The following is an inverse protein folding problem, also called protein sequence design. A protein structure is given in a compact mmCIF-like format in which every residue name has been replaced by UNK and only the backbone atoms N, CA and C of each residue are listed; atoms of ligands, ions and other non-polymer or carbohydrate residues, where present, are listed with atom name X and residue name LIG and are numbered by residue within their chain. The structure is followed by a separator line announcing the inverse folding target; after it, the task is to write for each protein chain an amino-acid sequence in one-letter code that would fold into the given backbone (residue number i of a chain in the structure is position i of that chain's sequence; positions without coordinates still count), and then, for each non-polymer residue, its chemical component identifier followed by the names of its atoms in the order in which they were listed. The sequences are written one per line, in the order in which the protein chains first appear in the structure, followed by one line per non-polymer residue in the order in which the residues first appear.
data_IF_967784446386
#
_entry.id   IF_967784446386
#
_cell.length_a   1.000
_cell.length_b   1.000
_cell.length_c   1.000
_cell.angle_alpha   90.00
_cell.angle_beta   90.00
_cell.angle_gamma   90.00
#
_symmetry.space_group_name_H-M   'P 1'
#
loop_
_entity.id
_entity.type
_entity.pdbx_description
1 polymer ?
#
# COMPACT_ATOMS: atom_id res chain seq x y z
N UNK A 1 -0.63 37.46 -63.95
CA UNK A 1 0.42 37.77 -63.01
C UNK A 1 1.41 37.44 -61.82
N UNK A 2 2.73 36.97 -62.34
CA UNK A 2 3.28 35.78 -60.81
C UNK A 2 3.76 36.62 -59.67
N UNK A 3 3.89 35.37 -58.88
CA UNK A 3 4.29 35.42 -57.49
C UNK A 3 4.20 34.14 -56.49
N UNK A 4 4.36 32.91 -57.05
CA UNK A 4 6.01 32.09 -56.13
C UNK A 4 6.31 32.78 -55.52
N UNK A 5 6.17 32.46 -54.22
CA UNK A 5 7.96 31.91 -53.49
C UNK A 5 7.07 30.73 -52.34
N UNK A 6 7.95 29.79 -52.36
CA UNK A 6 7.69 28.86 -51.56
C UNK A 6 9.23 28.63 -51.12
N UNK A 7 10.13 27.70 -49.96
CA UNK A 7 9.80 27.67 -49.01
C UNK A 7 11.13 27.82 -48.02
N UNK A 8 11.08 28.41 -47.23
CA UNK A 8 12.61 27.62 -46.00
C UNK A 8 11.87 26.96 -44.84
N UNK A 9 13.13 25.76 -45.23
CA UNK A 9 13.26 24.61 -44.07
C UNK A 9 14.15 25.07 -42.86
N UNK A 10 13.93 24.71 -41.60
CA UNK A 10 15.19 24.81 -40.62
C UNK A 10 15.52 23.47 -39.90
N UNK A 11 16.21 22.61 -40.57
CA UNK A 11 16.43 21.79 -40.23
C UNK A 11 18.06 21.55 -39.08
N UNK A 12 17.24 21.19 -37.77
CA UNK A 12 18.27 21.11 -36.68
C UNK A 12 19.29 19.40 -36.46
N UNK A 13 20.11 19.75 -36.84
CA UNK A 13 21.17 18.74 -36.73
C UNK A 13 21.30 18.86 -34.95
N UNK A 14 21.23 17.13 -34.40
CA UNK A 14 21.06 16.85 -32.98
C UNK A 14 22.48 15.73 -33.52
N UNK A 15 23.78 16.40 -33.36
CA UNK A 15 25.01 14.95 -33.39
C UNK A 15 25.38 14.61 -32.09
N UNK A 16 25.26 13.37 -31.49
CA UNK A 16 26.23 12.64 -30.84
C UNK A 16 26.71 13.05 -29.77
N UNK A 17 26.39 11.93 -28.93
CA UNK A 17 27.64 11.51 -27.70
C UNK A 17 27.48 10.45 -27.03
N UNK A 18 27.71 9.21 -27.67
CA UNK A 18 27.71 8.02 -27.51
C UNK A 18 28.79 7.86 -26.07
N UNK A 19 28.40 8.23 -24.53
CA UNK A 19 29.47 7.45 -24.29
C UNK A 19 29.40 5.95 -23.07
N UNK A 20 30.78 5.64 -23.59
CA UNK A 20 31.10 4.02 -22.93
C UNK A 20 31.11 4.41 -21.63
N UNK A 21 30.64 3.13 -20.71
CA UNK A 21 31.05 2.73 -19.65
C UNK A 21 31.90 1.83 -19.91
N UNK A 22 32.87 1.83 -18.97
CA UNK A 22 33.90 0.53 -19.24
C UNK A 22 33.50 -0.56 -17.75
N UNK A 23 34.03 -1.39 -18.61
CA UNK A 23 33.42 -2.97 -17.81
C UNK A 23 34.60 -2.91 -16.58
N UNK A 24 34.59 -3.70 -15.05
CA UNK A 24 35.36 -4.34 -14.77
C UNK A 24 36.10 -3.94 -13.62
N UNK A 25 35.37 -4.04 -12.29
CA UNK A 25 36.00 -4.69 -11.25
C UNK A 25 35.32 -5.63 -10.64
N UNK A 26 35.68 -6.93 -10.41
CA UNK A 26 35.08 -8.16 -9.78
C UNK A 26 35.77 -8.15 -8.68
N UNK A 27 35.20 -7.84 -7.35
CA UNK A 27 36.13 -7.90 -6.01
C UNK A 27 34.90 -8.76 -5.83
N UNK A 28 35.55 -9.99 -4.74
CA UNK A 28 34.87 -11.18 -4.27
C UNK A 28 34.64 -10.40 -2.61
N UNK A 29 33.46 -11.05 -2.15
CA UNK A 29 33.30 -10.80 -0.69
C UNK A 29 34.66 -11.60 0.24
N UNK A 30 35.02 -11.36 1.54
CA UNK A 30 35.35 -11.68 2.55
C UNK A 30 34.56 -12.48 3.15
N UNK A 31 34.92 -13.42 3.33
CA UNK A 31 34.17 -14.98 4.37
C UNK A 31 34.50 -14.35 5.45
N UNK A 32 33.12 -14.82 6.73
CA UNK A 32 32.84 -14.30 8.21
C UNK A 32 33.87 -15.60 8.74
N UNK A 33 35.00 -15.24 9.66
CA UNK A 33 35.74 -15.92 10.28
C UNK A 33 34.37 -16.63 11.28
N UNK A 34 34.51 -18.02 11.67
CA UNK A 34 33.88 -18.67 12.77
C UNK A 34 34.73 -18.87 13.66
N UNK A 35 34.39 -18.05 14.88
CA UNK A 35 35.12 -18.27 16.19
C UNK A 35 33.77 -18.12 17.44
N UNK A 36 34.03 -19.22 17.63
CA UNK A 36 33.48 -19.63 19.10
C UNK A 36 34.32 -21.12 19.67
N UNK A 37 35.03 -21.32 20.93
CA UNK A 37 34.34 -21.02 22.02
C UNK A 37 35.33 -20.40 23.48
N UNK A 38 34.92 -20.12 24.36
CA UNK A 38 35.77 -20.52 25.44
C UNK A 38 34.24 -20.49 26.95
N UNK A 39 34.18 -21.25 27.49
CA UNK A 39 33.31 -21.20 28.50
C UNK A 39 34.13 -21.44 30.24
N UNK A 40 33.72 -20.17 31.08
CA UNK A 40 34.71 -20.28 32.31
C UNK A 40 33.34 -20.21 33.33
N UNK A 41 33.38 -21.17 34.65
CA UNK A 41 32.50 -21.09 35.39
C UNK A 41 32.07 -20.52 36.48
N UNK A 42 31.07 -20.04 37.13
CA UNK A 42 30.61 -20.21 38.30
C UNK A 42 31.40 -18.92 39.58
N UNK A 43 31.26 -18.87 41.07
CA UNK A 43 30.00 -19.06 41.82
C UNK A 43 29.51 -18.46 42.77
N UNK A 44 28.31 -18.28 43.21
CA UNK A 44 27.89 -17.76 44.72
C UNK A 44 27.17 -16.50 45.05
N UNK A 45 25.93 -15.79 45.65
CA UNK A 45 25.31 -16.53 46.66
C UNK A 45 23.83 -15.93 46.90
N UNK A 46 23.58 -17.14 46.73
CA UNK A 46 22.15 -16.87 48.17
C UNK A 46 21.86 -15.87 48.73
N UNK A 47 20.00 -15.67 48.52
CA UNK A 47 19.39 -14.38 48.80
C UNK A 47 17.86 -14.79 49.28
N UNK A 48 17.58 -15.50 50.43
CA UNK A 48 16.49 -16.40 50.74
C UNK A 48 15.67 -14.73 50.98
N UNK A 49 14.05 -15.03 50.36
CA UNK A 49 13.09 -14.35 51.12
C UNK A 49 11.59 -14.87 50.30
N UNK A 50 10.79 -15.26 51.43
CA UNK A 50 9.47 -15.84 51.61
C UNK A 50 8.45 -15.22 51.20
N UNK A 51 7.11 -15.78 50.75
CA UNK A 51 6.01 -15.05 51.57
C UNK A 51 5.17 -13.73 50.51
N UNK A 52 3.77 -14.10 49.44
CA UNK A 52 2.63 -14.68 50.27
C UNK A 52 1.87 -14.89 48.69
N UNK A 53 0.82 -15.92 48.87
CA UNK A 53 -0.01 -16.54 48.07
C UNK A 53 -1.12 -15.34 47.82
N UNK A 54 -1.03 -14.80 46.82
CA UNK A 54 -2.42 -14.33 46.46
C UNK A 54 -3.19 -15.52 45.16
N UNK A 55 -3.86 -16.07 46.01
CA UNK A 55 -4.61 -16.91 44.72
C UNK A 55 -6.05 -16.07 44.71
N UNK A 56 -5.72 -15.39 43.28
CA UNK A 56 -6.80 -14.84 42.12
C UNK A 56 -7.43 -15.68 41.32
N UNK A 57 -8.62 -15.54 41.38
CA UNK A 57 -9.61 -16.60 40.31
C UNK A 57 -9.20 -16.17 38.98
N UNK A 58 -9.26 -17.70 38.56
CA UNK A 58 -9.59 -17.75 37.17
C UNK A 58 -10.81 -17.56 36.41
N UNK A 59 -11.06 -16.45 36.03
CA UNK A 59 -11.74 -15.86 34.98
C UNK A 59 -11.47 -17.22 33.95
N UNK A 60 -12.66 -17.99 33.06
CA UNK A 60 -12.77 -19.06 32.57
C UNK A 60 -12.67 -18.14 30.78
N UNK A 61 -12.01 -19.25 30.26
CA UNK A 61 -12.44 -18.61 28.51
C UNK A 61 -13.54 -18.62 28.05
N UNK A 62 -13.65 -16.95 27.84
CA UNK A 62 -15.07 -17.07 27.46
C UNK A 62 -14.60 -17.69 25.87
N UNK A 63 -15.87 -18.43 25.56
CA UNK A 63 -16.36 -19.28 24.23
C UNK A 63 -16.60 -18.08 23.38
N UNK A 64 -15.05 -18.09 22.25
CA UNK A 64 -14.89 -17.07 21.30
C UNK A 64 -15.76 -18.07 20.50
N UNK A 65 -17.02 -17.92 20.33
CA UNK A 65 -17.73 -18.48 19.11
C UNK A 65 -17.10 -17.73 17.76
N UNK A 66 -17.37 -17.92 16.54
CA UNK A 66 -17.00 -17.34 15.15
C UNK A 66 -18.45 -16.29 15.51
N UNK A 67 -17.45 -15.38 15.22
CA UNK A 67 -18.42 -13.59 15.42
C UNK A 67 -19.19 -13.78 13.99
N UNK A 68 -20.27 -13.81 14.18
CA UNK A 68 -21.31 -13.90 12.96
C UNK A 68 -20.82 -12.63 11.46
N UNK A 69 -20.15 -13.09 10.76
CA UNK A 69 -19.73 -11.82 9.75
C UNK A 69 -20.87 -10.83 9.76
N UNK A 70 -20.16 -10.06 9.79
CA UNK A 70 -20.71 -8.90 9.40
C UNK A 70 -22.27 -8.24 8.32
N UNK A 71 -23.26 -7.92 9.10
CA UNK A 71 -24.26 -7.89 8.24
C UNK A 71 -23.71 -6.93 6.57
N UNK A 72 -24.12 -7.59 5.13
CA UNK A 72 -23.86 -7.19 3.94
C UNK A 72 -24.33 -5.26 3.78
N UNK A 73 -23.52 -4.67 3.78
CA UNK A 73 -23.99 -3.44 3.47
C UNK A 73 -24.33 -2.93 2.00
N UNK A 74 -25.95 -2.95 1.92
CA UNK A 74 -26.82 -2.32 1.33
C UNK A 74 -26.13 -0.90 0.75
N UNK A 75 -25.74 -1.17 -0.26
CA UNK A 75 -25.06 0.30 -1.31
C UNK A 75 -26.47 1.21 -1.57
N UNK A 76 -26.62 2.29 -0.72
CA UNK A 76 -27.28 3.40 -1.43
C UNK A 76 -26.79 4.67 -2.04
N UNK A 77 -26.24 4.87 -3.07
CA UNK A 77 -25.21 6.32 -3.78
C UNK A 77 -24.66 6.05 -4.86
N UNK A 78 -24.52 7.56 -5.82
CA UNK A 78 -23.72 7.46 -6.76
C UNK A 78 -22.42 8.23 -6.77
N UNK A 79 -22.21 8.57 -5.81
CA UNK A 79 -21.00 9.54 -5.30
C UNK A 79 -19.73 9.05 -4.88
N UNK A 80 -18.92 8.79 -5.81
CA UNK A 80 -17.62 7.76 -5.41
C UNK A 80 -16.52 9.27 -5.00
N UNK A 81 -15.73 9.07 -4.17
CA UNK A 81 -15.33 8.45 -3.56
C UNK A 81 -16.02 7.25 -2.79
N UNK A 82 -16.84 7.89 -2.00
CA UNK A 82 -17.18 6.77 -1.07
C UNK A 82 -18.25 8.04 0.06
N UNK A 83 -19.66 7.07 -0.08
CA UNK A 83 -20.68 7.44 1.03
C UNK A 83 -20.04 8.61 2.08
N UNK A 84 -21.13 8.46 3.22
CA UNK A 84 -21.07 9.50 4.34
C UNK A 84 -20.29 8.47 5.21
N UNK A 85 -19.37 8.72 5.95
CA UNK A 85 -18.78 7.90 7.14
C UNK A 85 -18.03 9.16 7.98
N UNK A 86 -17.68 8.84 8.94
CA UNK A 86 -18.14 9.29 10.40
C UNK A 86 -16.63 9.18 11.28
N UNK A 87 -16.12 7.95 10.56
CA UNK A 87 -14.69 7.41 11.52
C UNK A 87 -13.94 6.85 10.05
N UNK A 88 -12.24 6.24 10.38
CA UNK A 88 -11.96 5.70 9.77
C UNK A 88 -10.43 5.32 10.63
N UNK A 89 -10.07 4.16 10.17
CA UNK A 89 -8.52 3.22 10.21
C UNK A 89 -7.63 3.16 9.59
N UNK A 90 -6.71 2.86 10.12
CA UNK A 90 -5.46 2.96 9.04
C UNK A 90 -4.99 1.36 9.45
N UNK A 91 -4.61 0.80 8.87
CA UNK A 91 -4.35 -1.13 9.06
C UNK A 91 -3.17 -1.52 8.59
N UNK A 92 -2.41 -2.40 9.01
CA UNK A 92 -1.47 -3.02 8.41
C UNK A 92 -1.97 -4.45 8.17
N UNK A 93 -1.69 -5.20 6.93
CA UNK A 93 -1.76 -6.54 6.82
C UNK A 93 -1.14 -7.34 5.88
N UNK A 94 -1.10 -8.42 5.59
CA UNK A 94 -0.36 -9.00 4.59
C UNK A 94 1.22 -8.93 4.94
N UNK A 95 1.59 -8.87 6.22
CA UNK A 95 2.81 -9.06 6.59
C UNK A 95 3.84 -9.95 5.87
N UNK A 96 3.59 -10.85 5.41
CA UNK A 96 4.72 -12.46 5.19
C UNK A 96 4.83 -12.06 3.34
N UNK A 97 5.00 -13.09 2.66
CA UNK A 97 5.62 -12.85 1.21
C UNK A 97 4.05 -13.27 0.42
N UNK A 98 4.08 -12.86 -0.79
CA UNK A 98 2.97 -12.98 -1.71
C UNK A 98 2.81 -14.78 -1.60
N UNK A 99 1.60 -15.02 -1.77
CA UNK A 99 1.07 -16.49 -1.76
C UNK A 99 -0.24 -16.29 -2.23
N UNK A 100 -0.61 -17.93 -3.14
CA UNK A 100 -2.15 -18.06 -3.87
C UNK A 100 -3.30 -17.22 -2.70
N UNK A 101 -4.00 -16.66 -3.41
CA UNK A 101 -5.54 -16.52 -2.80
C UNK A 101 -5.35 -15.90 -1.25
N UNK A 102 -4.57 -14.63 -1.36
CA UNK A 102 -4.59 -13.72 -0.40
C UNK A 102 -5.47 -13.06 -0.41
N UNK A 103 -5.92 -11.96 0.40
CA UNK A 103 -7.06 -11.33 0.37
C UNK A 103 -6.17 -9.60 -0.08
N UNK A 104 -6.63 -9.25 -1.51
CA UNK A 104 -5.86 -7.72 -1.72
C UNK A 104 -5.93 -6.58 -0.79
N UNK A 105 -7.99 -6.84 0.11
CA UNK A 105 -8.32 -5.46 0.58
C UNK A 105 -8.01 -6.00 1.94
N UNK A 106 -8.19 -4.65 2.97
CA UNK A 106 -7.82 -5.37 4.11
C UNK A 106 -9.74 -5.16 4.67
N UNK A 107 -10.52 -4.80 4.04
CA UNK A 107 -12.10 -5.30 4.11
C UNK A 107 -12.75 -4.90 2.47
N UNK A 108 -13.41 -6.16 2.55
CA UNK A 108 -14.00 -6.13 1.12
C UNK A 108 -15.93 -7.09 1.21
N UNK A 109 -15.78 -7.03 -0.19
CA UNK A 109 -17.65 -7.92 0.33
C UNK A 109 -17.27 -8.91 0.71
N UNK A 110 -16.65 -10.03 1.60
CA UNK A 110 -16.27 -11.29 2.35
C UNK A 110 -15.85 -10.48 3.86
N UNK A 111 -15.68 -9.46 4.05
CA UNK A 111 -15.65 -8.89 5.26
C UNK A 111 -13.82 -8.24 5.47
N UNK A 112 -13.48 -8.83 6.40
CA UNK A 112 -11.90 -8.49 7.32
C UNK A 112 -10.94 -9.37 6.57
N UNK A 113 -9.93 -8.85 6.24
CA UNK A 113 -8.88 -9.87 5.73
C UNK A 113 -8.80 -10.73 7.28
N UNK A 114 -7.85 -12.11 6.70
CA UNK A 114 -7.40 -12.59 8.04
C UNK A 114 -6.06 -12.61 8.70
N UNK A 115 -5.96 -11.60 8.16
CA UNK A 115 -4.38 -11.25 8.00
C UNK A 115 -4.15 -9.75 8.38
N UNK A 116 -5.01 -9.37 9.00
CA UNK A 116 -4.65 -7.85 9.78
C UNK A 116 -3.85 -8.13 10.88
N UNK A 117 -3.08 -7.08 10.78
CA UNK A 117 -1.94 -7.21 11.99
C UNK A 117 -1.75 -6.37 12.69
N UNK A 118 -2.60 -4.81 12.37
CA UNK A 118 -2.06 -4.02 13.23
C UNK A 118 -3.61 -2.98 12.62
N UNK A 119 -4.53 -2.11 13.73
CA UNK A 119 -5.00 -1.44 13.36
C UNK A 119 -5.06 0.00 14.36
N UNK A 120 -4.93 0.95 13.74
CA UNK A 120 -5.41 2.41 14.74
C UNK A 120 -6.16 3.19 13.66
N UNK A 121 -6.69 3.89 15.15
CA UNK A 121 -7.86 4.91 14.71
C UNK A 121 -7.30 6.40 14.02
N UNK A 122 -7.77 6.83 12.62
CA UNK A 122 -6.98 7.72 12.38
C UNK A 122 -8.20 8.66 12.48
N UNK A 123 -7.79 10.38 12.57
CA UNK A 123 -8.08 11.45 12.57
C UNK A 123 -9.94 11.42 11.77
N UNK A 124 -10.44 12.51 11.72
CA UNK A 124 -11.18 12.59 10.80
C UNK A 124 -10.86 13.72 9.70
N UNK A 125 -9.74 14.34 10.42
CA UNK A 125 -8.70 15.34 9.46
C UNK A 125 -7.60 14.21 8.33
N UNK A 126 -7.58 13.09 8.80
CA UNK A 126 -6.50 11.88 8.46
C UNK A 126 -7.37 11.06 7.56
N UNK A 127 -9.03 10.92 8.03
CA UNK A 127 -9.44 10.23 7.14
C UNK A 127 -9.40 11.11 5.49
N UNK A 128 -10.02 12.32 5.69
CA UNK A 128 -10.58 13.11 4.54
C UNK A 128 -9.25 13.53 3.74
N UNK A 129 -8.05 13.21 4.45
CA UNK A 129 -7.02 13.28 3.83
C UNK A 129 -6.61 12.40 3.11
N UNK A 130 -7.20 10.91 3.09
CA UNK A 130 -6.79 9.38 2.89
C UNK A 130 -7.58 9.59 1.51
N UNK A 131 -8.82 9.84 1.85
CA UNK A 131 -10.03 10.23 0.43
C UNK A 131 -9.33 11.26 -0.73
N UNK A 132 -8.98 12.27 -0.48
CA UNK A 132 -8.28 13.62 -0.95
C UNK A 132 -6.89 12.80 -1.86
N UNK A 133 -6.10 12.12 -1.13
CA UNK A 133 -4.99 11.16 -1.39
C UNK A 133 -5.63 10.04 -2.93
N UNK A 134 -7.04 10.01 -2.58
CA UNK A 134 -6.91 9.08 -3.28
C UNK A 134 -7.84 8.97 -4.50
N UNK A 135 -8.29 10.49 -4.71
CA UNK A 135 -8.85 11.09 -5.77
C UNK A 135 -8.07 11.27 -6.54
N UNK A 136 -6.58 12.29 -6.08
CA UNK A 136 -5.84 12.69 -6.80
C UNK A 136 -4.91 11.37 -7.47
N UNK A 137 -5.23 10.14 -7.28
CA UNK A 137 -4.55 9.44 -7.48
C UNK A 137 -5.86 8.44 -8.81
N UNK A 138 -6.62 9.55 -9.47
CA UNK A 138 -7.65 8.97 -9.94
C UNK A 138 -8.94 7.58 -9.51
N UNK A 139 -8.41 7.36 -8.19
CA UNK A 139 -9.26 6.13 -7.46
C UNK A 139 -8.87 4.85 -7.17
N UNK A 140 -7.42 4.51 -8.51
CA UNK A 140 -6.94 3.20 -8.73
C UNK A 140 -5.39 3.73 -9.31
N UNK A 141 -4.61 3.72 -8.94
CA UNK A 141 -2.99 3.14 -9.52
C UNK A 141 -2.46 1.92 -9.25
N UNK A 142 -2.30 1.58 -10.88
CA UNK A 142 -1.87 0.37 -11.02
C UNK A 142 -0.84 0.63 -11.83
N UNK A 143 0.35 0.79 -11.43
CA UNK A 143 1.88 1.04 -11.39
C UNK A 143 2.85 -0.28 -11.85
N UNK A 144 2.10 -1.09 -11.19
CA UNK A 144 2.92 -2.43 -11.02
C UNK A 144 1.89 -3.88 -11.52
N UNK A 145 2.66 -4.73 -11.60
CA UNK A 145 1.88 -6.17 -11.46
C UNK A 145 2.45 -7.23 -10.47
N UNK A 146 2.38 -6.09 -9.24
CA UNK A 146 2.44 -6.58 -7.71
C UNK A 146 0.94 -6.09 -7.08
N UNK A 147 0.18 -7.20 -7.03
CA UNK A 147 -0.82 -6.94 -6.38
C UNK A 147 -1.12 -6.66 -4.90
N UNK A 148 -0.16 -6.40 -3.88
CA UNK A 148 0.12 -6.96 -3.09
C UNK A 148 0.32 -6.13 -1.50
N UNK A 149 -0.99 -5.14 -0.97
CA UNK A 149 -1.09 -4.21 -0.66
C UNK A 149 -0.93 -4.86 0.69
N UNK A 150 -0.34 -3.88 1.37
CA UNK A 150 0.06 -4.22 3.13
C UNK A 150 -0.78 -2.89 4.04
N UNK A 151 -1.37 -1.75 3.62
CA UNK A 151 -1.24 -1.11 4.13
C UNK A 151 -3.10 -0.75 3.58
N UNK A 152 -3.18 -0.31 5.07
CA UNK A 152 -4.82 0.06 4.11
C UNK A 152 -5.76 1.31 5.19
N UNK A 153 -6.54 2.33 4.79
CA UNK A 153 -7.38 3.60 5.04
C UNK A 153 -8.68 2.57 5.28
N UNK A 154 -9.07 2.03 6.27
CA UNK A 154 -10.57 1.41 6.41
C UNK A 154 -12.04 3.14 6.74
N UNK A 155 -12.67 3.36 5.90
CA UNK A 155 -13.77 3.87 6.19
C UNK A 155 -14.80 3.59 6.91
N UNK A 156 -15.49 4.27 7.48
CA UNK A 156 -16.61 3.55 8.65
C UNK A 156 -17.75 4.50 8.53
N UNK A 157 -19.57 4.52 8.50
CA UNK A 157 -20.28 4.85 8.88
C UNK A 157 -20.94 4.40 10.13
N UNK A 158 -20.96 5.06 11.04
CA UNK A 158 -20.98 3.94 12.34
C UNK A 158 -20.00 3.25 12.58
N UNK A 159 -20.16 1.73 12.95
CA UNK A 159 -19.64 0.87 12.98
C UNK A 159 -19.71 -0.20 11.66
N UNK A 160 -20.21 0.16 10.29
CA UNK A 160 -19.93 -0.36 9.28
C UNK A 160 -19.12 0.41 8.22
N UNK A 161 -18.01 -0.80 8.01
CA UNK A 161 -16.55 -0.64 6.85
C UNK A 161 -18.05 -0.48 5.56
N UNK A 162 -17.37 1.26 4.82
CA UNK A 162 -18.09 1.58 4.09
C UNK A 162 -16.76 1.36 2.69
N UNK A 163 -15.93 1.47 3.22
CA UNK A 163 -14.86 1.76 2.15
C UNK A 163 -13.65 0.86 2.89
N UNK A 164 -12.60 0.78 1.54
CA UNK A 164 -11.29 0.34 1.83
C UNK A 164 -10.49 0.85 1.17
N UNK A 165 -9.14 1.34 1.18
CA UNK A 165 -8.19 2.11 0.17
C UNK A 165 -6.65 1.55 0.40
N UNK A 166 -6.54 0.27 -0.64
CA UNK A 166 -5.66 -0.29 0.02
C UNK A 166 -3.93 -0.12 -0.65
N UNK A 167 -2.85 -0.16 0.12
CA UNK A 167 -1.49 0.21 -0.23
C UNK A 167 -0.72 -0.75 -0.27
N UNK A 168 0.45 -0.66 -1.37
CA UNK A 168 1.70 -1.68 -1.51
C UNK A 168 2.94 -0.43 -2.05
N UNK A 169 3.68 -0.15 -0.38
CA UNK A 169 4.40 0.78 -0.79
C UNK A 169 6.40 -0.04 -1.75
N UNK A 170 5.42 -1.49 -1.63
CA UNK A 170 7.06 -1.75 -2.69
C UNK A 170 6.69 -1.39 -3.72
N UNK A 171 5.53 -1.33 -4.48
CA UNK A 171 5.27 -1.30 -6.38
C UNK A 171 4.59 -0.44 -6.44
N UNK A 172 3.93 0.39 -5.55
CA UNK A 172 3.70 1.31 -5.84
C UNK A 172 2.29 1.48 -5.91
N UNK A 173 1.24 0.07 -5.87
CA UNK A 173 -0.17 -0.14 -6.42
C UNK A 173 -1.25 0.38 -4.97
N UNK A 174 -2.22 1.39 -5.61
CA UNK A 174 -3.53 1.61 -4.79
C UNK A 174 -4.91 0.98 -5.30
N UNK A 175 -5.12 0.12 -4.65
CA UNK A 175 -6.91 -0.70 -4.56
C UNK A 175 -7.62 0.18 -3.60
N UNK A 176 -8.68 0.20 -4.70
CA UNK A 176 -10.08 0.68 -3.37
C UNK A 176 -10.94 -0.25 -3.75
N UNK A 177 -12.00 -0.41 -2.47
CA UNK A 177 -12.71 -1.09 -2.38
C UNK A 177 -14.11 -0.29 -1.71
N UNK A 178 -15.27 -0.04 -2.56
CA UNK A 178 -15.69 -0.60 -3.97
C UNK A 178 -14.99 -0.28 -4.64
N UNK A 179 -14.51 -0.70 -5.81
CA UNK A 179 -13.44 -0.54 -7.01
C UNK A 179 -13.71 0.67 -7.72
N UNK A 180 -13.26 1.94 -8.10
CA UNK A 180 -13.55 2.86 -8.24
C UNK A 180 -14.24 3.02 -10.35
N UNK A 181 -15.47 3.52 -10.20
CA UNK A 181 -16.34 3.04 -11.81
C UNK A 181 -15.15 2.97 -12.63
N UNK A 182 -15.43 2.06 -13.49
CA UNK A 182 -14.20 2.01 -14.83
C UNK A 182 -14.52 3.54 -15.51
N UNK A 183 -13.78 4.15 -16.12
CA UNK A 183 -13.28 5.55 -16.87
C UNK A 183 -14.51 4.55 -18.08
N UNK A 184 -15.57 5.79 -18.09
CA UNK A 184 -16.43 5.54 -19.18
C UNK A 184 -16.08 5.18 -20.97
N UNK A 185 -15.87 3.93 -21.39
CA UNK A 185 -15.18 3.51 -22.47
C UNK A 185 -16.15 4.07 -23.49
N UNK A 186 -15.86 4.65 -24.13
CA UNK A 186 -16.43 5.35 -25.52
C UNK A 186 -17.03 4.55 -26.23
N UNK A 187 -17.74 4.74 -26.92
CA UNK A 187 -18.53 3.58 -27.94
C UNK A 187 -16.95 3.31 -28.73
N UNK A 188 -17.02 1.63 -28.95
CA UNK A 188 -15.72 0.98 -29.58
C UNK A 188 -14.95 0.52 -28.99
N UNK A 189 -14.98 -0.42 -28.59
CA UNK A 189 -13.37 -1.32 -28.33
C UNK A 189 -12.49 -1.15 -29.84
N UNK A 190 -11.82 -0.03 -29.90
CA UNK A 190 -10.67 0.67 -30.43
C UNK A 190 -9.43 -0.46 -30.00
N UNK A 191 -9.35 -0.94 -30.92
CA UNK A 191 -7.64 -1.63 -29.87
C UNK A 191 -6.95 -0.57 -29.98
N UNK A 192 -6.76 -0.57 -28.69
CA UNK A 192 -6.06 0.72 -28.03
C UNK A 192 -4.47 0.62 -28.47
N UNK A 193 -4.07 2.12 -29.38
CA UNK A 193 -2.92 2.05 -29.94
C UNK A 193 -1.78 1.82 -29.07
N UNK A 194 -0.58 1.20 -29.43
CA UNK A 194 0.66 1.39 -28.97
C UNK A 194 1.07 2.33 -28.20
N UNK A 195 1.00 3.51 -28.70
CA UNK A 195 1.29 5.53 -28.97
C UNK A 195 -0.17 5.63 -27.43
N UNK A 196 -0.98 5.54 -27.47
CA UNK A 196 -1.71 5.51 -26.48
C UNK A 196 -1.84 4.50 -24.87
N UNK A 197 -1.56 3.69 -25.14
CA UNK A 197 -1.15 2.10 -24.40
C UNK A 197 0.24 3.48 -23.50
N UNK A 198 1.41 3.50 -24.22
CA UNK A 198 2.51 4.20 -23.50
C UNK A 198 2.25 5.62 -23.02
N UNK A 199 1.26 6.18 -23.30
CA UNK A 199 0.46 7.69 -22.73
C UNK A 199 0.03 7.75 -21.70
N UNK A 200 -0.77 6.77 -21.66
CA UNK A 200 -1.50 5.94 -19.91
C UNK A 200 -0.10 5.65 -19.23
N UNK A 201 0.28 4.74 -19.36
CA UNK A 201 1.50 4.26 -18.40
C UNK A 201 2.61 5.93 -18.22
N UNK A 202 2.82 6.30 -18.58
CA UNK A 202 3.79 8.16 -18.78
C UNK A 202 2.75 8.36 -17.75
N UNK A 203 1.21 8.91 -17.88
CA UNK A 203 0.51 8.94 -16.97
C UNK A 203 0.32 9.19 -15.91
N UNK A 204 0.49 7.42 -15.42
CA UNK A 204 0.17 6.21 -14.66
C UNK A 204 1.83 6.59 -13.64
N UNK A 205 3.07 6.89 -14.16
CA UNK A 205 3.97 7.03 -13.28
C UNK A 205 4.31 8.47 -13.14
N UNK A 206 3.79 9.22 -13.76
CA UNK A 206 3.35 10.75 -13.20
C UNK A 206 2.38 10.82 -12.22
N UNK A 207 1.31 10.40 -11.90
CA UNK A 207 0.34 10.28 -10.36
C UNK A 207 1.13 9.62 -9.37
N UNK A 208 2.32 8.53 -9.57
CA UNK A 208 2.41 7.92 -8.99
C UNK A 208 4.14 8.79 -8.06
N UNK A 209 4.72 9.77 -9.12
CA UNK A 209 5.65 10.32 -8.43
C UNK A 209 5.03 11.46 -7.22
N UNK A 210 3.93 11.66 -7.78
CA UNK A 210 3.26 12.89 -7.09
C UNK A 210 2.31 12.19 -6.12
N UNK A 211 1.79 11.46 -5.54
CA UNK A 211 0.61 10.54 -4.66
C UNK A 211 1.54 9.59 -3.90
N UNK A 212 2.67 9.39 -4.04
CA UNK A 212 3.19 8.30 -3.52
C UNK A 212 3.64 8.43 -2.23
N UNK A 213 4.55 9.51 -2.30
CA UNK A 213 5.29 10.12 -1.03
C UNK A 213 4.74 10.79 0.22
N UNK A 214 3.91 11.49 -0.66
CA UNK A 214 2.50 11.60 0.49
C UNK A 214 1.53 10.79 1.18
N UNK A 215 1.50 9.45 0.17
CA UNK A 215 1.27 8.29 1.04
C UNK A 215 2.26 7.81 2.08
N UNK A 216 2.74 7.71 1.96
CA UNK A 216 4.14 7.24 2.95
C UNK A 216 4.63 8.39 3.80
N UNK A 217 4.39 9.42 3.66
CA UNK A 217 4.62 10.64 4.60
C UNK A 217 3.01 10.21 5.59
N UNK A 218 1.75 10.00 5.01
CA UNK A 218 0.68 9.95 5.28
C UNK A 218 0.58 8.50 6.73
N UNK A 219 1.23 7.63 6.48
CA UNK A 219 1.72 6.45 7.21
C UNK A 219 2.56 6.47 8.16
N UNK A 220 3.65 7.17 7.88
CA UNK A 220 4.97 7.29 8.53
C UNK A 220 4.43 8.30 9.63
N UNK A 221 4.39 9.63 9.27
CA UNK A 221 4.58 10.76 10.07
C UNK A 221 2.91 10.87 10.60
N UNK A 222 2.14 10.89 9.72
CA UNK A 222 0.61 11.22 10.03
C UNK A 222 0.15 10.08 11.49
N UNK A 223 0.28 8.70 10.56
CA UNK A 223 -0.38 7.57 11.47
C UNK A 223 0.62 6.41 12.78
N UNK A 224 2.10 6.88 12.10
CA UNK A 224 2.61 6.54 12.97
C UNK A 224 3.16 5.37 12.49
N UNK A 225 2.74 4.85 11.49
CA UNK A 225 3.00 3.08 11.23
C UNK A 225 4.16 3.00 10.12
N UNK A 226 4.83 1.80 10.66
CA UNK A 226 6.21 1.36 9.61
C UNK A 226 5.35 1.19 8.00
N UNK A 227 6.26 1.32 7.43
CA UNK A 227 6.19 1.89 5.81
C UNK A 227 6.99 0.71 4.94
N UNK A 228 8.06 0.79 5.88
CA UNK A 228 9.54 0.36 4.96
C UNK A 228 10.18 -0.76 5.84
N UNK A 229 8.84 -1.90 6.66
CA UNK A 229 9.80 -2.83 7.37
C UNK A 229 10.30 -4.02 5.99
N UNK A 230 11.50 -3.71 6.17
CA UNK A 230 12.94 -4.18 5.07
C UNK A 230 12.39 -6.06 5.71
N UNK A 231 12.05 -6.66 4.88
CA UNK A 231 12.45 -8.33 5.41
C UNK A 231 13.88 -8.87 4.65
#
# INVERSE_FOLDING_TARGET
MLHVRSPVAVAASFLLACGAVDASKSMRPPTPESTAPVATASPVELGVDAGSVVRSGARGPADGGPASPPAAVSRTGSVWPFHAWSRAEAVSFNVFAMRPDVPLHAYDDRGWSPHVVERRAVTVAQGKEAVSLLAASEGELLVSKCPFPRHAVVLFDGDTPVASINLCFECGDILSWPASPPEPQGPSAKKVSDKERMAREEKRLKLYDRVFPRWRAFFSEGVGMAVDAKR
#
